data_IF_913752393080
#
_entry.id   IF_913752393080
#
_cell.length_a   1.000
_cell.length_b   1.000
_cell.length_c   1.000
_cell.angle_alpha   90.00
_cell.angle_beta   90.00
_cell.angle_gamma   90.00
#
_symmetry.space_group_name_H-M   'P 1'
#
loop_
_entity.id
_entity.type
_entity.pdbx_description
1 polymer ?
#
# COMPACT_ATOMS: atom_id res chain seq x y z
N UNK A 1 -38.39 12.87 19.01
CA UNK A 1 -38.44 13.15 20.18
C UNK A 1 -38.59 12.32 21.26
N UNK A 2 -38.68 11.01 21.69
CA UNK A 2 -39.67 11.09 23.20
C UNK A 2 -38.31 11.17 24.29
N UNK A 3 -38.69 11.40 25.21
CA UNK A 3 -38.29 11.30 26.77
C UNK A 3 -37.86 10.41 26.88
N UNK A 4 -36.58 10.41 27.43
CA UNK A 4 -35.88 10.19 28.53
C UNK A 4 -35.36 8.37 28.59
N UNK A 5 -35.56 7.76 27.18
CA UNK A 5 -35.24 6.52 27.40
C UNK A 5 -33.57 6.74 26.91
N UNK A 6 -32.76 6.58 27.54
CA UNK A 6 -30.97 6.02 27.05
C UNK A 6 -30.93 4.88 27.04
N UNK A 7 -31.14 4.81 25.20
CA UNK A 7 -30.71 3.36 24.78
C UNK A 7 -29.10 2.45 25.01
N UNK A 8 -28.46 1.87 24.91
CA UNK A 8 -27.56 1.15 25.41
C UNK A 8 -26.75 1.07 24.08
N UNK A 9 -25.22 2.04 23.78
CA UNK A 9 -24.89 2.09 22.73
C UNK A 9 -24.55 0.91 22.33
N UNK A 10 -24.14 0.92 20.73
CA UNK A 10 -24.28 -0.48 20.15
C UNK A 10 -23.37 -0.38 19.53
N UNK A 11 -23.02 1.05 18.74
CA UNK A 11 -21.90 1.22 17.61
C UNK A 11 -21.99 3.13 17.19
N UNK A 12 -21.16 3.61 17.04
CA UNK A 12 -21.03 4.44 16.29
C UNK A 12 -20.14 4.22 15.19
N UNK A 13 -20.94 4.61 13.60
CA UNK A 13 -20.51 4.20 12.27
C UNK A 13 -20.41 5.85 11.56
N UNK A 14 -18.87 5.99 11.07
CA UNK A 14 -18.62 7.64 10.06
C UNK A 14 -19.75 7.31 9.12
N UNK A 15 -20.33 8.74 9.02
CA UNK A 15 -21.17 8.83 7.61
C UNK A 15 -20.02 10.26 6.78
N UNK A 16 -19.90 9.39 5.63
CA UNK A 16 -19.32 10.42 4.69
C UNK A 16 -19.56 11.28 3.66
N UNK A 17 -18.99 12.37 3.37
CA UNK A 17 -19.17 13.10 2.26
C UNK A 17 -17.88 12.56 1.20
N UNK A 18 -18.72 11.66 0.54
CA UNK A 18 -17.85 10.87 -0.16
C UNK A 18 -18.06 11.81 -1.88
N UNK A 19 -17.15 11.62 -2.36
CA UNK A 19 -16.88 12.44 -3.86
C UNK A 19 -15.56 11.24 -4.61
N UNK A 20 -15.95 11.09 -6.12
CA UNK A 20 -14.90 10.70 -7.22
C UNK A 20 -13.48 10.21 -6.41
N UNK A 21 -12.89 9.54 -6.49
CA UNK A 21 -11.74 9.69 -5.97
C UNK A 21 -10.52 10.39 -6.73
N UNK A 22 -10.73 10.82 -8.15
CA UNK A 22 -10.03 11.36 -9.17
C UNK A 22 -10.24 13.04 -8.58
N UNK A 23 -11.71 13.42 -7.98
CA UNK A 23 -11.76 14.76 -8.14
C UNK A 23 -10.62 15.14 -6.93
N UNK A 24 -9.95 16.58 -6.96
CA UNK A 24 -8.87 17.06 -6.32
C UNK A 24 -9.30 17.72 -5.05
N UNK A 25 -10.37 17.06 -4.84
CA UNK A 25 -11.49 17.80 -3.36
C UNK A 25 -10.94 17.17 -2.36
N UNK A 26 -9.93 17.44 -1.31
CA UNK A 26 -9.74 16.56 -0.16
C UNK A 26 -10.32 16.91 0.99
N UNK A 27 -10.83 18.17 1.59
CA UNK A 27 -11.26 18.44 2.68
C UNK A 27 -12.10 19.25 2.48
N UNK A 28 -13.13 19.60 3.67
CA UNK A 28 -14.03 20.98 3.71
C UNK A 28 -14.19 21.12 5.65
N UNK A 29 -14.31 22.45 5.67
CA UNK A 29 -14.43 22.59 7.08
C UNK A 29 -16.10 22.03 7.52
N UNK A 30 -16.08 22.16 8.89
CA UNK A 30 -17.48 21.74 9.05
C UNK A 30 -18.91 22.57 8.96
N UNK A 31 -18.40 24.22 8.68
CA UNK A 31 -19.62 25.02 7.90
C UNK A 31 -19.89 24.60 6.44
N UNK A 32 -18.77 24.29 5.88
CA UNK A 32 -19.10 23.42 4.45
C UNK A 32 -19.73 22.74 4.48
N UNK A 33 -19.41 21.34 5.37
CA UNK A 33 -20.24 20.28 5.52
C UNK A 33 -21.27 20.07 5.80
N UNK A 34 -21.69 21.30 6.66
CA UNK A 34 -22.90 21.28 7.33
C UNK A 34 -23.65 22.04 6.14
N UNK A 35 -23.33 23.28 5.03
CA UNK A 35 -23.92 23.77 3.68
C UNK A 35 -24.39 22.64 2.96
N UNK A 36 -23.47 21.46 2.49
CA UNK A 36 -23.50 20.25 1.56
C UNK A 36 -24.72 19.72 2.51
N UNK A 37 -24.45 19.62 3.41
CA UNK A 37 -26.07 18.75 3.92
C UNK A 37 -27.15 19.50 3.75
N UNK A 38 -27.37 20.77 4.29
CA UNK A 38 -28.38 21.61 3.97
C UNK A 38 -28.77 21.36 2.50
N UNK A 39 -28.27 22.07 1.77
CA UNK A 39 -28.13 22.82 0.35
C UNK A 39 -28.11 21.51 -0.72
N UNK A 40 -27.46 20.41 -0.12
CA UNK A 40 -27.18 19.36 -1.07
C UNK A 40 -25.97 20.05 -2.26
N UNK A 41 -25.02 19.23 -2.67
CA UNK A 41 -23.89 18.87 -3.70
C UNK A 41 -23.79 17.74 -4.85
N UNK A 42 -24.06 18.27 -6.08
CA UNK A 42 -24.20 17.28 -7.23
C UNK A 42 -22.84 16.25 -6.93
N UNK A 43 -21.55 16.73 -7.26
CA UNK A 43 -20.63 16.00 -6.65
C UNK A 43 -20.24 14.90 -5.73
N UNK A 44 -20.87 15.58 -4.20
CA UNK A 44 -21.38 14.77 -3.09
C UNK A 44 -22.23 14.09 -3.11
N UNK A 45 -21.71 12.50 -2.33
CA UNK A 45 -22.78 11.35 -1.94
C UNK A 45 -22.65 11.47 -0.48
N UNK A 46 -23.33 11.50 0.48
CA UNK A 46 -23.78 10.67 1.96
C UNK A 46 -23.84 9.68 1.49
N UNK A 47 -22.88 8.61 3.03
CA UNK A 47 -23.51 7.42 3.15
C UNK A 47 -22.47 6.78 3.89
N UNK A 48 -22.87 5.80 4.63
CA UNK A 48 -22.04 5.04 5.61
C UNK A 48 -20.29 5.13 4.91
N UNK A 49 -19.31 5.23 5.85
CA UNK A 49 -18.29 4.86 5.50
C UNK A 49 -18.07 3.34 5.08
N UNK A 50 -19.06 2.52 5.40
CA UNK A 50 -18.42 0.57 5.11
C UNK A 50 -19.95 0.95 3.78
N UNK A 51 -20.55 1.49 3.38
CA UNK A 51 -20.92 1.05 2.24
C UNK A 51 -20.03 2.52 0.88
N UNK A 52 -18.67 2.76 1.41
CA UNK A 52 -18.06 3.74 0.25
C UNK A 52 -17.12 2.40 -0.45
N UNK A 53 -16.71 2.54 -2.22
CA UNK A 53 -15.73 1.68 -2.75
C UNK A 53 -15.16 2.43 -3.59
N UNK A 54 -14.27 1.85 -4.18
CA UNK A 54 -12.50 2.22 -4.47
C UNK A 54 -12.71 3.72 -5.35
N UNK A 55 -13.86 3.77 -6.16
CA UNK A 55 -14.29 4.41 -6.92
C UNK A 55 -14.80 6.35 -6.57
N UNK A 56 -14.61 6.09 -4.93
CA UNK A 56 -14.68 7.24 -3.92
C UNK A 56 -14.06 7.42 -3.63
N UNK A 57 -13.62 8.53 -2.66
CA UNK A 57 -13.03 8.58 -1.59
C UNK A 57 -13.99 9.71 -0.38
N UNK A 58 -13.47 9.81 0.46
CA UNK A 58 -14.24 10.21 2.09
C UNK A 58 -13.55 11.80 1.35
N UNK A 59 -14.43 13.16 2.17
CA UNK A 59 -14.01 14.44 1.94
C UNK A 59 -13.67 14.27 3.47
N UNK A 60 -12.19 14.71 4.18
CA UNK A 60 -11.81 14.94 5.70
C UNK A 60 -12.92 16.34 5.97
N UNK A 61 -13.40 16.30 7.12
CA UNK A 61 -14.14 17.09 7.91
C UNK A 61 -12.97 18.32 9.16
N UNK A 62 -12.32 19.27 8.77
CA UNK A 62 -11.79 20.10 9.37
C UNK A 62 -9.93 19.17 9.64
N UNK A 63 -9.58 18.85 8.63
CA UNK A 63 -8.73 17.90 8.87
C UNK A 63 -8.78 16.31 9.15
N UNK A 64 -9.79 16.12 9.71
CA UNK A 64 -9.89 14.61 10.11
C UNK A 64 -10.62 13.87 9.19
N UNK A 65 -10.24 12.39 9.08
CA UNK A 65 -10.75 11.24 8.12
C UNK A 65 -11.62 10.56 9.18
N UNK A 66 -12.77 9.62 7.91
CA UNK A 66 -13.58 9.11 8.60
C UNK A 66 -13.00 7.41 10.05
N UNK A 67 -11.34 7.22 9.44
CA UNK A 67 -10.66 6.06 10.39
C UNK A 67 -11.11 7.10 12.03
N UNK A 68 -10.65 8.42 12.32
CA UNK A 68 -10.35 8.79 13.71
C UNK A 68 -11.53 8.98 14.48
N UNK A 69 -11.36 8.79 15.65
CA UNK A 69 -12.38 8.61 16.67
C UNK A 69 -13.60 9.66 17.12
N UNK A 70 -12.80 11.28 16.68
CA UNK A 70 -13.36 12.29 16.68
C UNK A 70 -13.87 13.02 15.16
N UNK A 71 -14.27 11.74 14.53
CA UNK A 71 -14.88 12.59 13.08
C UNK A 71 -16.16 12.92 13.07
N UNK A 72 -16.43 13.80 13.09
CA UNK A 72 -17.62 14.58 13.22
C UNK A 72 -19.05 14.20 12.80
N UNK A 73 -19.10 13.89 11.49
CA UNK A 73 -19.92 12.14 11.18
C UNK A 73 -20.11 11.59 11.40
N UNK A 74 -21.14 11.53 12.71
CA UNK A 74 -21.26 9.92 13.19
C UNK A 74 -23.12 8.98 13.11
N UNK A 75 -23.22 8.63 12.30
CA UNK A 75 -24.44 7.59 12.90
C UNK A 75 -24.46 6.84 14.28
N UNK A 76 -25.13 6.77 15.37
CA UNK A 76 -25.12 6.51 16.35
C UNK A 76 -26.47 5.30 16.40
N UNK A 77 -26.16 4.24 16.80
CA UNK A 77 -27.20 2.87 16.93
C UNK A 77 -26.88 2.41 18.72
N UNK A 78 -28.19 2.57 19.06
CA UNK A 78 -28.65 2.38 19.98
C UNK A 78 -29.95 1.15 19.91
N UNK A 79 -29.60 0.32 21.51
CA UNK A 79 -30.96 -0.84 21.54
C UNK A 79 -31.25 0.16 22.35
N UNK A 80 -33.22 -0.22 22.01
CA UNK A 80 -33.59 1.11 23.35
C UNK A 80 -34.75 -0.44 23.74
N UNK A 81 -35.70 -0.73 24.66
CA UNK A 81 -35.78 -1.92 25.19
C UNK A 81 -37.23 -1.40 26.41
N UNK A 82 -38.41 -1.58 26.43
CA UNK A 82 -39.07 -2.02 27.35
C UNK A 82 -38.18 -1.90 28.90
N UNK A 83 -38.61 -1.62 30.18
CA UNK A 83 -37.90 -1.41 31.01
C UNK A 83 -37.75 -3.39 31.76
N UNK A 84 -38.93 -4.12 31.36
CA UNK A 84 -38.60 -5.62 31.98
C UNK A 84 -37.45 -5.84 30.88
N UNK A 85 -36.99 -5.28 30.10
CA UNK A 85 -35.95 -6.55 29.39
C UNK A 85 -34.70 -6.23 29.06
N UNK A 86 -34.16 -4.53 30.33
CA UNK A 86 -33.46 -4.31 30.23
C UNK A 86 -31.85 -4.88 30.42
N UNK A 87 -32.26 -6.57 31.54
CA UNK A 87 -31.25 -7.36 31.59
C UNK A 87 -31.23 -8.68 30.54
N UNK A 88 -31.89 -8.94 29.69
CA UNK A 88 -31.77 -9.25 28.77
C UNK A 88 -30.97 -8.78 27.66
N UNK A 89 -31.02 -7.39 27.39
CA UNK A 89 -30.60 -6.42 26.55
C UNK A 89 -28.94 -6.21 26.79
N UNK A 90 -28.82 -5.91 28.12
CA UNK A 90 -27.47 -6.02 28.73
C UNK A 90 -26.44 -7.42 28.45
N UNK A 91 -27.32 -8.66 28.92
CA UNK A 91 -26.51 -9.62 27.84
C UNK A 91 -25.87 -9.88 26.54
N UNK A 92 -27.02 -9.47 25.54
CA UNK A 92 -26.87 -9.14 24.41
C UNK A 92 -26.11 -8.14 23.36
N UNK A 93 -25.63 -7.02 24.40
CA UNK A 93 -25.18 -6.08 24.02
C UNK A 93 -23.47 -6.20 23.59
N UNK A 94 -22.74 -7.25 24.22
CA UNK A 94 -21.59 -7.43 24.19
C UNK A 94 -21.44 -8.83 22.68
N UNK A 95 -22.31 -9.58 22.60
CA UNK A 95 -22.53 -10.11 20.99
C UNK A 95 -22.93 -9.12 20.04
N UNK A 96 -23.73 -8.29 19.85
CA UNK A 96 -23.65 -7.74 18.99
C UNK A 96 -22.51 -6.42 18.31
N UNK A 97 -22.42 -6.10 19.70
CA UNK A 97 -20.94 -5.02 19.50
C UNK A 97 -19.78 -6.22 19.10
N UNK A 98 -19.66 -6.98 19.22
CA UNK A 98 -18.80 -8.45 18.74
C UNK A 98 -19.15 -8.54 17.39
N UNK A 99 -20.27 -8.59 16.58
CA UNK A 99 -20.88 -9.11 15.38
C UNK A 99 -20.80 -7.54 14.66
N UNK A 100 -20.26 -6.54 15.12
CA UNK A 100 -20.41 -4.92 14.17
C UNK A 100 -19.46 -5.09 13.48
N UNK A 101 -19.43 -4.64 11.76
CA UNK A 101 -18.57 -4.35 11.60
C UNK A 101 -17.44 -4.15 11.94
N UNK A 102 -16.42 -4.20 11.93
CA UNK A 102 -15.19 -4.13 12.30
C UNK A 102 -14.43 -2.86 11.34
N UNK A 103 -13.99 -1.61 11.73
CA UNK A 103 -12.99 -0.69 11.09
C UNK A 103 -12.18 -1.28 9.63
N UNK A 104 -11.98 -0.94 8.90
CA UNK A 104 -11.43 -1.29 7.75
C UNK A 104 -9.75 -1.46 8.26
N UNK A 105 -8.96 -1.59 7.47
CA UNK A 105 -7.46 -1.69 8.38
C UNK A 105 -6.70 -1.04 6.79
N UNK A 106 -5.62 -0.16 7.60
CA UNK A 106 -5.37 0.90 6.98
C UNK A 106 -4.04 0.45 6.49
N UNK A 107 -3.78 -0.17 5.57
CA UNK A 107 -2.64 -0.21 4.46
C UNK A 107 -1.99 0.86 3.96
N UNK A 108 -0.53 1.20 4.22
CA UNK A 108 -0.07 2.11 3.80
C UNK A 108 1.32 1.82 2.86
N UNK A 109 0.79 2.26 1.31
CA UNK A 109 1.92 1.84 0.31
C UNK A 109 2.73 2.22 -0.09
N UNK A 110 4.51 2.79 -0.18
CA UNK A 110 5.14 3.19 -0.41
C UNK A 110 5.45 2.93 -1.75
N UNK A 111 6.60 3.80 -2.87
CA UNK A 111 7.35 3.75 -3.86
C UNK A 111 8.66 2.78 -3.32
N UNK A 112 9.40 2.83 -4.37
CA UNK A 112 10.73 1.72 -4.78
C UNK A 112 11.95 2.47 -3.25
N UNK A 113 12.47 1.66 -2.73
CA UNK A 113 13.24 2.16 -1.64
C UNK A 113 14.17 1.69 -2.08
N UNK A 114 15.74 2.77 -1.96
CA UNK A 114 16.63 2.15 -2.51
C UNK A 114 18.15 2.67 -1.69
N UNK A 115 18.22 2.24 -0.31
CA UNK A 115 19.12 2.52 0.58
C UNK A 115 20.67 2.06 1.05
N UNK A 116 21.31 2.58 -0.20
CA UNK A 116 22.62 2.82 -0.73
C UNK A 116 22.71 4.18 -1.19
N UNK A 117 24.22 4.46 -1.32
CA UNK A 117 24.39 5.84 -1.55
C UNK A 117 24.34 6.57 -0.21
N UNK A 118 24.23 7.88 -0.84
CA UNK A 118 23.68 8.75 0.71
C UNK A 118 23.12 8.72 1.83
N UNK A 119 21.99 8.01 1.57
CA UNK A 119 21.32 6.90 2.98
C UNK A 119 22.18 5.80 3.29
N UNK A 120 22.12 4.98 2.80
CA UNK A 120 23.62 4.09 2.85
C UNK A 120 24.35 4.21 4.00
N UNK A 121 25.49 5.58 3.39
CA UNK A 121 26.66 5.95 4.23
C UNK A 121 25.97 6.88 5.77
N UNK A 122 24.32 7.14 5.44
CA UNK A 122 23.98 7.44 6.73
C UNK A 122 23.88 6.82 7.90
N UNK A 123 23.35 5.10 7.37
CA UNK A 123 23.04 4.19 8.24
C UNK A 123 24.07 3.54 8.59
N UNK A 124 25.22 3.67 7.92
CA UNK A 124 26.80 3.06 8.14
C UNK A 124 27.29 3.86 9.34
N UNK A 125 27.14 5.21 9.57
CA UNK A 125 27.66 6.00 10.80
C UNK A 125 26.40 5.86 11.88
N UNK A 126 25.89 5.09 11.54
CA UNK A 126 24.62 4.69 12.69
C UNK A 126 23.54 5.75 12.80
N UNK A 127 23.04 6.76 11.72
CA UNK A 127 21.54 7.21 11.99
C UNK A 127 20.75 6.32 11.14
N UNK A 128 20.21 5.41 11.83
CA UNK A 128 18.97 4.50 11.30
C UNK A 128 17.53 5.52 11.23
N UNK A 129 17.83 6.49 11.61
CA UNK A 129 16.28 7.33 11.64
C UNK A 129 16.55 8.85 10.01
N UNK A 130 17.46 8.71 9.73
CA UNK A 130 17.74 9.19 8.76
C UNK A 130 17.13 9.65 7.14
N UNK A 131 16.81 8.24 6.74
CA UNK A 131 16.25 7.70 5.73
C UNK A 131 14.64 8.22 5.51
N UNK A 132 13.77 8.22 6.69
CA UNK A 132 12.83 8.17 6.77
C UNK A 132 11.94 9.15 7.49
N UNK A 133 12.88 10.36 8.10
CA UNK A 133 12.34 11.28 9.71
C UNK A 133 11.18 12.05 9.24
N UNK A 134 11.42 12.36 7.92
CA UNK A 134 10.47 13.37 7.25
C UNK A 134 8.89 12.72 6.88
N UNK A 135 8.57 11.70 7.12
CA UNK A 135 7.60 10.71 7.30
C UNK A 135 7.11 9.29 7.96
N UNK A 136 8.00 8.73 8.94
CA UNK A 136 8.23 7.92 9.68
C UNK A 136 7.04 7.95 10.47
N UNK A 137 6.03 8.85 11.08
CA UNK A 137 4.85 8.94 11.57
C UNK A 137 3.96 8.46 11.17
N UNK A 138 3.42 8.75 9.51
CA UNK A 138 2.79 8.53 8.70
C UNK A 138 3.12 6.40 9.08
N UNK A 139 4.76 6.46 8.25
CA UNK A 139 4.58 5.09 8.39
C UNK A 139 3.89 4.18 9.69
N UNK A 140 4.62 4.79 10.11
CA UNK A 140 4.08 3.95 11.60
C UNK A 140 2.54 3.75 12.54
N UNK A 141 1.59 5.02 11.73
CA UNK A 141 0.59 5.17 12.26
C UNK A 141 -0.12 4.39 11.37
N UNK A 142 -0.11 3.63 10.31
CA UNK A 142 -0.80 2.21 9.76
C UNK A 142 -1.01 1.25 10.63
N UNK A 143 -1.79 0.51 10.07
CA UNK A 143 -1.87 -0.89 10.78
C UNK A 143 -0.50 -1.97 9.86
N UNK A 144 -0.65 -1.77 7.98
CA UNK A 144 0.62 -2.41 7.72
C UNK A 144 1.24 -1.35 6.79
N UNK A 145 2.67 -1.56 6.92
CA UNK A 145 3.34 -0.69 5.90
C UNK A 145 3.87 -1.57 5.32
N UNK A 146 3.91 -0.88 3.48
CA UNK A 146 4.37 -2.10 2.78
C UNK A 146 5.11 -0.85 1.43
N UNK A 147 6.46 -1.41 1.17
CA UNK A 147 7.22 -1.09 0.13
C UNK A 147 8.03 -2.07 -0.71
N UNK A 148 8.58 -1.08 -2.11
CA UNK A 148 9.64 -2.39 -2.65
C UNK A 148 11.10 -1.67 -2.48
N UNK A 149 11.91 -3.01 -1.78
CA UNK A 149 13.46 -2.37 -1.54
C UNK A 149 14.41 -3.10 -2.65
N UNK A 150 14.68 -2.06 -3.55
CA UNK A 150 15.07 -2.27 -4.47
C UNK A 150 16.64 -1.96 -4.36
N UNK A 151 16.94 -2.67 -3.47
CA UNK A 151 18.38 -2.82 -3.53
C UNK A 151 18.96 -4.44 -3.53
N UNK A 152 20.23 -4.83 -3.44
CA UNK A 152 20.37 -6.36 -2.27
C UNK A 152 20.83 -5.19 -1.04
N UNK A 153 20.73 -6.03 0.32
CA UNK A 153 20.88 -5.73 1.48
C UNK A 153 21.99 -6.58 1.83
N UNK A 154 23.17 -6.03 2.38
CA UNK A 154 23.93 -6.71 3.17
C UNK A 154 25.79 -6.28 2.77
N UNK A 155 26.34 -7.22 3.44
CA UNK A 155 27.78 -7.09 3.16
C UNK A 155 28.43 -8.21 2.35
N UNK A 156 28.20 -9.21 1.99
CA UNK A 156 28.30 -10.15 1.74
C UNK A 156 28.09 -10.01 -0.41
N UNK A 157 29.01 -11.30 -1.03
CA UNK A 157 28.58 -11.26 -2.40
C UNK A 157 29.49 -10.29 -3.29
N UNK A 158 29.15 -10.74 -4.53
CA UNK A 158 29.69 -9.76 -5.50
C UNK A 158 29.00 -8.94 -6.64
N UNK A 159 29.24 -7.50 -6.94
CA UNK A 159 28.60 -6.86 -7.72
C UNK A 159 28.42 -7.57 -9.07
N UNK A 160 27.30 -7.95 -9.90
CA UNK A 160 26.57 -8.45 -11.00
C UNK A 160 27.11 -7.69 -12.21
N UNK A 161 27.10 -7.69 -13.09
CA UNK A 161 28.25 -7.32 -14.31
C UNK A 161 27.37 -6.39 -14.87
N UNK A 162 26.77 -5.12 -14.33
CA UNK A 162 25.57 -4.30 -14.61
C UNK A 162 25.49 -2.84 -14.79
N UNK A 163 25.50 -2.10 -14.75
CA UNK A 163 25.88 -0.76 -15.08
C UNK A 163 25.58 -0.24 -13.78
N UNK A 164 24.56 -0.22 -12.87
CA UNK A 164 24.36 0.26 -11.50
C UNK A 164 24.29 -0.96 -10.76
N UNK A 165 24.84 -1.48 -10.25
CA UNK A 165 24.33 -2.32 -9.03
C UNK A 165 24.50 -1.44 -7.77
N UNK A 166 23.11 -1.89 -6.79
CA UNK A 166 22.68 -1.42 -5.38
C UNK A 166 23.06 -2.31 -4.23
N UNK A 167 23.16 -1.76 -3.48
CA UNK A 167 23.71 -2.51 -2.55
C UNK A 167 23.15 -1.62 -0.83
N UNK A 168 22.38 -1.77 -0.63
CA UNK A 168 22.09 -1.32 0.69
C UNK A 168 23.13 -1.74 2.07
N UNK A 169 23.54 -1.13 3.37
CA UNK A 169 24.43 -1.87 4.44
C UNK A 169 23.29 -2.72 5.04
N UNK A 170 23.62 -3.64 5.63
CA UNK A 170 22.98 -4.11 7.07
C UNK A 170 22.21 -3.82 7.72
N UNK A 171 22.61 -2.28 8.09
CA UNK A 171 21.69 -1.20 9.09
C UNK A 171 20.56 -1.07 8.80
N UNK A 172 20.34 -1.22 7.32
CA UNK A 172 18.86 -0.70 6.13
C UNK A 172 17.30 -1.82 6.79
N UNK A 173 17.74 -2.74 7.32
CA UNK A 173 17.22 -3.90 7.59
C UNK A 173 16.45 -2.74 8.95
N UNK A 174 17.42 -2.88 9.91
CA UNK A 174 16.79 -1.99 11.44
C UNK A 174 15.98 -0.63 11.00
N UNK A 175 16.94 0.33 10.00
CA UNK A 175 16.36 1.49 9.63
C UNK A 175 15.15 1.26 8.90
N UNK A 176 14.77 0.04 8.34
CA UNK A 176 13.39 -0.16 7.98
C UNK A 176 12.24 -0.46 8.89
N UNK A 177 12.81 -1.67 10.08
CA UNK A 177 11.77 -1.53 11.45
C UNK A 177 11.43 -0.28 11.96
N UNK A 178 12.40 0.29 12.28
CA UNK A 178 12.31 1.37 13.04
C UNK A 178 11.24 2.73 12.14
N UNK A 179 11.38 2.66 11.08
CA UNK A 179 10.78 3.21 10.20
C UNK A 179 8.99 2.93 10.14
N UNK A 180 8.58 1.58 10.48
CA UNK A 180 7.29 1.10 10.80
C UNK A 180 7.02 0.42 9.35
N UNK A 181 8.40 -0.32 8.35
CA UNK A 181 7.99 -1.10 7.63
C UNK A 181 7.26 -2.65 7.96
N UNK A 182 6.34 -3.01 7.71
CA UNK A 182 5.54 -4.34 8.10
C UNK A 182 6.74 -5.32 6.95
N UNK A 183 6.35 -5.03 5.64
CA UNK A 183 6.53 -6.10 4.58
C UNK A 183 7.22 -5.03 3.65
N UNK A 184 8.65 -6.05 2.98
CA UNK A 184 8.78 -5.42 1.67
C UNK A 184 9.09 -6.60 0.46
N UNK A 185 8.95 -5.96 -0.64
CA UNK A 185 8.88 -7.08 -1.86
C UNK A 185 10.89 -6.87 -2.15
N UNK A 186 11.08 -7.80 -2.25
CA UNK A 186 12.70 -8.00 -2.91
C UNK A 186 12.48 -8.69 -4.44
N UNK A 187 10.95 -9.17 -5.26
CA UNK A 187 11.09 -9.24 -6.10
C UNK A 187 10.99 -8.13 -7.20
N UNK A 188 12.17 -8.15 -7.51
CA UNK A 188 13.09 -6.52 -8.23
C UNK A 188 14.17 -7.22 -9.05
N UNK A 189 14.66 -5.84 -9.82
CA UNK A 189 16.25 -6.42 -10.73
C UNK A 189 16.87 -5.79 -10.09
N UNK A 190 16.88 -5.63 -8.61
CA UNK A 190 18.47 -5.00 -7.70
C UNK A 190 18.69 -5.93 -6.75
N UNK A 191 17.62 -7.13 -6.16
CA UNK A 191 17.61 -7.49 -5.11
C UNK A 191 18.64 -8.81 -5.11
N UNK A 192 18.98 -9.01 -6.45
CA UNK A 192 20.21 -9.70 -6.82
C UNK A 192 20.87 -9.18 -6.98
N UNK A 193 21.58 -7.94 -6.89
CA UNK A 193 22.77 -7.19 -7.81
C UNK A 193 23.82 -7.71 -7.20
N UNK A 194 24.20 -8.74 -5.84
CA UNK A 194 25.27 -8.84 -5.58
C UNK A 194 25.17 -10.62 -5.32
N UNK A 195 24.45 -11.30 -5.85
CA UNK A 195 24.00 -12.51 -6.14
C UNK A 195 23.29 -13.52 -5.02
N UNK A 196 23.06 -14.82 -5.11
CA UNK A 196 22.11 -15.05 -4.25
C UNK A 196 23.01 -15.84 -2.89
N UNK A 197 23.99 -15.18 -2.66
CA UNK A 197 24.30 -15.35 -1.27
C UNK A 197 23.76 -14.08 -0.48
N UNK A 198 23.73 -12.81 -1.08
CA UNK A 198 23.39 -11.94 -0.73
C UNK A 198 22.02 -11.44 -0.33
N UNK A 199 21.15 -12.06 -1.39
CA UNK A 199 19.61 -12.70 -1.15
C UNK A 199 19.36 -13.19 0.14
N UNK A 200 20.05 -14.09 0.40
CA UNK A 200 20.14 -14.91 1.33
C UNK A 200 20.64 -14.04 2.44
N UNK A 201 21.11 -13.67 2.81
CA UNK A 201 21.95 -12.46 3.67
C UNK A 201 20.45 -11.23 4.05
N UNK A 202 19.75 -10.72 2.86
CA UNK A 202 18.77 -9.75 3.07
C UNK A 202 17.91 -10.51 3.84
N UNK A 203 17.27 -11.79 3.20
CA UNK A 203 16.06 -12.41 4.01
C UNK A 203 16.55 -12.47 5.55
N UNK A 204 17.77 -12.55 6.15
CA UNK A 204 17.91 -12.95 7.11
C UNK A 204 18.02 -11.74 7.93
N UNK A 205 18.60 -10.78 7.63
CA UNK A 205 18.30 -9.39 8.43
C UNK A 205 17.44 -8.89 8.46
N UNK A 206 15.73 -8.90 7.27
CA UNK A 206 14.79 -8.21 7.48
C UNK A 206 14.43 -9.17 8.68
N UNK A 207 14.30 -10.78 8.42
CA UNK A 207 13.43 -11.52 9.57
C UNK A 207 14.04 -10.97 11.03
N UNK A 208 15.99 -10.73 11.02
CA UNK A 208 15.92 -10.52 12.38
C UNK A 208 15.50 -9.42 12.71
N UNK A 209 15.26 -8.11 11.69
CA UNK A 209 14.64 -7.26 12.15
C UNK A 209 12.86 -6.95 12.16
N UNK A 210 12.14 -8.19 12.13
CA UNK A 210 10.64 -8.29 12.35
C UNK A 210 10.23 -7.41 11.35
N UNK A 211 11.18 -7.31 10.05
CA UNK A 211 10.35 -7.20 8.84
C UNK A 211 10.03 -8.45 7.75
N UNK A 212 9.36 -8.58 7.37
CA UNK A 212 8.74 -9.51 6.63
C UNK A 212 9.21 -9.11 4.74
N UNK A 213 9.71 -10.56 4.31
CA UNK A 213 9.92 -10.31 2.55
C UNK A 213 9.16 -10.81 2.17
N UNK A 214 8.46 -10.41 0.85
CA UNK A 214 8.01 -11.25 -0.36
C UNK A 214 8.35 -11.41 -1.83
N UNK A 215 8.35 -12.21 -2.16
CA UNK A 215 8.93 -12.46 -3.98
C UNK A 215 10.28 -12.81 -4.04
N UNK A 216 10.97 -13.27 -3.07
CA UNK A 216 12.52 -14.34 -3.30
C UNK A 216 12.32 -15.18 -2.27
N UNK A 217 12.92 -16.02 -2.36
CA UNK A 217 13.23 -17.62 -1.82
C UNK A 217 14.72 -18.02 -2.32
N UNK A 218 14.98 -19.10 -1.28
CA UNK A 218 15.92 -19.89 -1.58
C UNK A 218 15.46 -21.24 -2.81
N UNK A 219 14.45 -21.13 -3.25
CA UNK A 219 13.85 -21.34 -3.95
C UNK A 219 12.35 -21.24 -4.51
N UNK A 220 12.04 -21.44 -6.06
CA UNK A 220 10.85 -21.09 -6.77
C UNK A 220 9.44 -21.55 -5.92
N UNK A 221 9.17 -22.44 -4.63
CA UNK A 221 8.33 -23.27 -3.52
C UNK A 221 8.36 -21.64 -2.30
N UNK A 222 9.52 -21.04 -1.66
CA UNK A 222 9.62 -20.33 -1.40
C UNK A 222 9.41 -18.52 -1.53
N UNK A 223 9.82 -18.32 -3.10
CA UNK A 223 9.83 -17.33 -3.26
C UNK A 223 8.42 -16.66 -4.40
N UNK A 224 7.41 -17.58 -4.14
CA UNK A 224 6.39 -18.05 -4.71
C UNK A 224 5.37 -17.86 -3.76
N UNK A 225 5.97 -18.22 -2.29
CA UNK A 225 4.68 -18.48 -1.21
C UNK A 225 4.07 -17.43 -0.48
N UNK A 226 3.03 -17.32 0.02
CA UNK A 226 1.72 -16.11 0.01
C UNK A 226 2.79 -15.70 1.04
N UNK A 227 2.84 -14.15 1.70
CA UNK A 227 2.92 -13.91 3.17
C UNK A 227 1.70 -13.75 3.69
N UNK A 228 1.21 -14.47 4.68
CA UNK A 228 -0.28 -14.16 5.46
C UNK A 228 -0.12 -13.63 6.82
N UNK A 229 -1.12 -12.72 6.72
CA UNK A 229 -0.92 -11.50 8.43
C UNK A 229 -2.62 -12.04 8.36
N UNK A 230 -2.65 -11.60 9.84
CA UNK A 230 -4.17 -11.26 10.50
C UNK A 230 -4.20 -9.90 11.32
N UNK A 231 -5.05 -9.25 10.71
CA UNK A 231 -4.94 -7.82 10.95
C UNK A 231 -6.15 -7.44 11.22
N UNK A 232 -7.17 -6.71 12.13
CA UNK A 232 -8.41 -6.21 12.05
C UNK A 232 -9.33 -7.21 11.82
N UNK A 233 -8.97 -8.58 11.88
CA UNK A 233 -10.19 -9.46 11.74
C UNK A 233 -10.03 -10.13 9.94
N UNK A 234 -9.24 -9.66 9.55
CA UNK A 234 -8.87 -10.31 8.45
C UNK A 234 -7.90 -10.84 7.93
N UNK A 235 -7.83 -11.88 7.68
CA UNK A 235 -6.68 -12.73 6.75
C UNK A 235 -6.02 -12.18 5.52
N UNK A 236 -5.50 -11.28 5.13
CA UNK A 236 -4.48 -10.67 4.23
C UNK A 236 -3.54 -11.30 4.00
N UNK A 237 -3.54 -12.06 2.45
CA UNK A 237 -2.25 -12.60 1.96
C UNK A 237 -1.62 -11.64 0.75
N UNK A 238 -0.39 -11.63 0.87
CA UNK A 238 0.79 -10.85 0.14
C UNK A 238 1.53 -11.39 -0.91
N UNK A 239 1.64 -11.36 -2.04
CA UNK A 239 2.54 -11.85 -3.03
C UNK A 239 3.35 -10.98 -3.75
N UNK A 240 4.26 -10.63 -4.27
CA UNK A 240 5.26 -10.36 -5.18
C UNK A 240 5.85 -10.55 -6.25
N UNK A 241 6.00 -10.43 -7.15
CA UNK A 241 6.38 -10.79 -8.57
C UNK A 241 7.19 -9.45 -9.50
N UNK A 242 8.55 -9.96 -10.17
CA UNK A 242 8.91 -8.90 -10.73
C UNK A 242 8.86 -9.38 -12.16
N UNK A 243 8.57 -8.56 -12.84
CA UNK A 243 8.79 -8.78 -14.66
C UNK A 243 9.57 -7.39 -15.40
N UNK A 244 11.03 -7.35 -15.32
CA UNK A 244 11.70 -6.60 -15.92
C UNK A 244 12.92 -7.62 -16.69
N UNK A 245 12.55 -8.07 -17.97
CA UNK A 245 13.08 -8.62 -18.35
C UNK A 245 14.71 -8.52 -18.68
N UNK A 246 15.15 -7.12 -19.08
CA UNK A 246 16.38 -6.56 -19.71
C UNK A 246 16.37 -5.12 -19.07
N UNK A 247 16.98 -5.15 -18.32
CA UNK A 247 17.24 -3.52 -17.94
C UNK A 247 17.63 -2.93 -18.82
N UNK A 248 17.25 -1.49 -18.96
CA UNK A 248 17.47 -0.55 -20.42
C UNK A 248 18.61 0.44 -20.12
N UNK A 249 19.30 0.14 -19.06
CA UNK A 249 20.82 1.10 -18.84
C UNK A 249 21.53 0.01 -19.17
N UNK A 250 21.74 -0.86 -18.79
CA UNK A 250 22.86 -2.15 -19.04
C UNK A 250 22.61 -3.45 -20.10
N UNK A 251 21.25 -3.73 -20.57
CA UNK A 251 21.02 -4.54 -21.40
C UNK A 251 21.36 -5.69 -20.29
N UNK A 252 21.51 -5.64 -18.92
CA UNK A 252 21.62 -6.95 -18.16
C UNK A 252 20.27 -7.81 -18.40
N UNK A 253 20.51 -8.97 -18.65
CA UNK A 253 18.96 -10.29 -18.46
C UNK A 253 18.64 -10.74 -16.60
N UNK A 254 17.53 -9.73 -15.97
CA UNK A 254 17.36 -9.74 -15.31
C UNK A 254 16.55 -11.57 -14.96
N UNK A 255 15.85 -11.68 -15.89
CA UNK A 255 15.21 -13.26 -15.70
C UNK A 255 15.85 -14.51 -15.44
N UNK A 256 17.60 -14.27 -15.74
CA UNK A 256 18.60 -15.23 -15.26
C UNK A 256 18.19 -15.10 -13.51
N UNK A 257 17.67 -14.64 -13.05
CA UNK A 257 17.50 -14.68 -11.61
C UNK A 257 15.75 -15.00 -11.08
N UNK A 258 15.10 -15.41 -12.15
CA UNK A 258 14.22 -16.55 -11.37
C UNK A 258 14.24 -17.65 -10.45
N UNK A 259 13.59 -17.71 -9.58
CA UNK A 259 13.43 -19.27 -8.74
C UNK A 259 13.35 -19.97 -9.16
N UNK A 260 14.51 -21.06 -9.29
CA UNK A 260 13.87 -22.61 -9.98
C UNK A 260 13.66 -23.55 -8.02
N UNK A 261 13.08 -24.57 -8.49
CA UNK A 261 13.27 -25.57 -7.61
C UNK A 261 14.67 -26.25 -7.27
N UNK A 262 15.46 -25.81 -7.59
CA UNK A 262 16.83 -25.77 -6.93
C UNK A 262 18.09 -24.91 -6.64
N UNK A 263 17.57 -23.54 -7.20
CA UNK A 263 18.20 -22.29 -6.87
C UNK A 263 17.73 -21.12 -6.47
N UNK A 264 18.55 -20.68 -5.27
CA UNK A 264 17.72 -19.45 -5.00
C UNK A 264 16.85 -18.49 -5.87
N UNK A 265 16.17 -17.46 -5.80
CA UNK A 265 15.83 -16.10 -7.04
C UNK A 265 14.89 -15.50 -6.35
N UNK A 266 14.20 -14.74 -7.80
CA UNK A 266 12.95 -14.38 -7.17
C UNK A 266 11.82 -14.97 -7.96
N UNK A 267 10.80 -14.43 -7.63
CA UNK A 267 9.47 -15.06 -8.25
C UNK A 267 8.98 -14.47 -9.52
N UNK A 268 9.42 -15.14 -10.75
CA UNK A 268 8.91 -14.06 -11.85
C UNK A 268 7.47 -14.01 -12.14
N UNK A 269 6.82 -12.68 -12.65
CA UNK A 269 5.63 -12.35 -13.62
C UNK A 269 5.17 -13.51 -14.27
N UNK A 270 5.24 -14.61 -14.23
CA UNK A 270 4.41 -15.39 -15.61
C UNK A 270 2.98 -15.58 -14.90
N UNK A 271 2.31 -15.22 -16.24
CA UNK A 271 0.87 -14.82 -15.75
C UNK A 271 0.03 -16.56 -15.11
N UNK A 272 0.83 -17.58 -15.76
CA UNK A 272 0.62 -19.00 -15.52
C UNK A 272 0.76 -19.03 -14.24
N UNK A 273 1.48 -18.48 -13.33
CA UNK A 273 1.85 -18.85 -12.22
C UNK A 273 1.57 -18.01 -10.92
N UNK A 274 1.04 -17.04 -11.96
CA UNK A 274 0.23 -15.55 -10.90
C UNK A 274 -1.27 -16.05 -10.10
N UNK A 275 -1.58 -16.87 -11.63
CA UNK A 275 -2.91 -17.55 -11.80
C UNK A 275 -2.67 -18.58 -10.69
N UNK A 276 -1.71 -19.75 -10.79
CA UNK A 276 -1.52 -20.94 -9.91
C UNK A 276 -1.34 -20.30 -8.48
N UNK A 277 -0.95 -19.25 -8.16
CA UNK A 277 -0.23 -18.95 -6.64
C UNK A 277 -1.27 -18.15 -6.25
N UNK A 278 -2.30 -17.90 -6.68
CA UNK A 278 -3.90 -16.74 -6.37
C UNK A 278 -4.56 -18.28 -6.24
N UNK A 279 -5.45 -18.48 -6.94
CA UNK A 279 -5.75 -19.70 -7.39
C UNK A 279 -5.33 -21.13 -5.77
N UNK A 280 -4.41 -21.07 -5.76
CA UNK A 280 -3.69 -21.89 -4.22
C UNK A 280 -3.82 -20.98 -3.06
N UNK A 281 -4.63 -19.98 -2.90
CA UNK A 281 -4.56 -19.59 -1.27
C UNK A 281 -6.09 -19.87 -0.98
N UNK A 282 -5.85 -20.41 0.48
CA UNK A 282 -7.34 -21.10 0.85
C UNK A 282 -8.39 -19.97 1.06
N UNK A 283 -9.45 -20.74 1.26
CA UNK A 283 -11.16 -19.72 1.46
C UNK A 283 -11.05 -19.12 2.86
N UNK A 284 -9.95 -19.06 3.90
CA UNK A 284 -9.20 -18.18 5.21
C UNK A 284 -9.02 -16.56 4.44
N UNK A 285 -8.52 -16.78 2.91
CA UNK A 285 -8.13 -15.76 2.57
C UNK A 285 -8.95 -14.76 2.34
N UNK A 286 -8.99 -13.23 3.20
CA UNK A 286 -10.20 -12.28 2.82
C UNK A 286 -9.88 -11.04 1.87
N UNK A 287 -8.61 -11.04 1.80
CA UNK A 287 -8.06 -10.27 0.96
C UNK A 287 -6.55 -10.65 0.31
N UNK A 288 -6.60 -10.36 -0.86
CA UNK A 288 -5.33 -10.51 -1.65
C UNK A 288 -4.78 -9.66 -2.09
N UNK A 289 -3.31 -9.31 -2.30
CA UNK A 289 -2.06 -7.87 -2.31
C UNK A 289 -1.63 -8.35 -3.11
N UNK A 290 -0.83 -8.42 -4.50
CA UNK A 290 0.33 -8.59 -5.23
C UNK A 290 0.84 -6.98 -5.54
N UNK A 291 1.87 -7.65 -5.13
CA UNK A 291 3.21 -6.27 -5.34
C UNK A 291 3.85 -6.63 -6.26
N UNK A 292 3.79 -6.28 -7.79
CA UNK A 292 4.47 -6.08 -8.87
C UNK A 292 5.47 -4.74 -9.28
N UNK A 293 6.46 -5.75 -9.66
CA UNK A 293 7.55 -4.99 -9.98
C UNK A 293 8.06 -5.12 -11.97
N UNK A 294 7.56 -4.31 -12.31
CA UNK A 294 7.07 -4.32 -14.09
C UNK A 294 6.98 -2.90 -14.52
N UNK A 295 7.22 -2.71 -15.73
CA UNK A 295 7.09 -1.61 -16.65
C UNK A 295 8.21 -0.96 -17.73
N UNK A 296 7.88 0.52 -17.74
CA UNK A 296 9.14 1.14 -18.24
C UNK A 296 9.46 1.97 -17.78
N UNK A 297 11.07 2.38 -17.26
CA UNK A 297 11.02 3.65 -16.40
C UNK A 297 11.10 4.87 -17.34
N UNK A 298 10.68 5.59 -16.12
CA UNK A 298 9.58 6.84 -16.72
C UNK A 298 8.74 7.05 -17.68
N UNK A 299 8.01 5.94 -17.72
CA UNK A 299 6.87 6.01 -18.64
C UNK A 299 5.74 6.05 -17.91
N UNK A 300 5.09 7.50 -18.38
CA UNK A 300 3.64 8.09 -17.65
C UNK A 300 2.75 6.99 -17.26
N UNK A 301 2.36 6.18 -18.62
CA UNK A 301 1.23 5.11 -18.84
C UNK A 301 1.73 4.01 -18.83
N UNK A 302 1.33 3.07 -18.11
CA UNK A 302 1.53 1.64 -18.14
C UNK A 302 2.01 0.59 -19.57
N UNK A 303 3.09 0.20 -19.21
CA UNK A 303 3.26 -0.74 -20.39
C UNK A 303 2.45 -2.40 -21.26
N UNK A 304 1.82 -2.62 -22.08
CA UNK A 304 1.53 -3.77 -21.93
C UNK A 304 1.60 -4.99 -21.10
N UNK A 305 2.92 -4.99 -21.20
CA UNK A 305 3.10 -6.31 -20.01
C UNK A 305 3.01 -6.55 -18.60
N UNK A 306 3.27 -4.45 -18.44
CA UNK A 306 2.38 -4.49 -16.81
C UNK A 306 1.31 -4.47 -16.77
N UNK A 307 0.35 -4.22 -17.57
CA UNK A 307 -1.12 -4.16 -17.53
C UNK A 307 -1.16 -5.76 -17.86
N UNK A 308 -0.48 -6.11 -18.51
CA UNK A 308 -1.70 -7.88 -18.61
C UNK A 308 -1.18 -8.49 -17.41
N UNK A 309 0.27 -8.23 -16.61
CA UNK A 309 0.41 -9.10 -15.04
C UNK A 309 -0.16 -8.68 -14.56
N UNK A 310 -0.78 -7.26 -14.39
CA UNK A 310 -1.73 -6.65 -13.09
C UNK A 310 -3.00 -7.01 -13.25
N UNK A 311 -3.56 -6.69 -14.51
CA UNK A 311 -4.85 -7.49 -14.70
C UNK A 311 -4.99 -8.94 -14.59
N UNK A 312 -4.11 -9.61 -14.92
CA UNK A 312 -4.22 -11.26 -14.87
C UNK A 312 -4.23 -11.60 -13.38
N UNK A 313 -3.62 -10.59 -12.58
CA UNK A 313 -3.71 -10.80 -10.81
C UNK A 313 -4.76 -10.56 -10.19
N UNK A 314 -5.88 -9.41 -10.63
CA UNK A 314 -7.07 -9.01 -10.37
C UNK A 314 -8.29 -10.52 -11.01
N UNK A 315 -7.94 -10.62 -12.45
CA UNK A 315 -8.85 -11.84 -12.98
C UNK A 315 -8.57 -13.13 -12.37
N UNK A 316 -7.39 -13.01 -11.35
CA UNK A 316 -7.12 -14.36 -10.74
C UNK A 316 -7.66 -14.38 -9.27
N UNK A 317 -8.48 -13.19 -8.76
CA UNK A 317 -8.90 -12.98 -7.55
C UNK A 317 -8.28 -11.86 -6.51
N UNK A 318 -6.88 -11.12 -6.98
CA UNK A 318 -6.36 -10.15 -6.41
C UNK A 318 -7.49 -9.19 -6.22
N UNK A 319 -7.27 -8.26 -4.88
CA UNK A 319 -8.10 -7.80 -4.56
C UNK A 319 -7.92 -6.21 -5.25
N UNK A 320 -6.07 -5.68 -5.11
CA UNK A 320 -5.33 -4.98 -5.08
C UNK A 320 -3.54 -5.51 -5.63
N UNK A 321 -3.56 -4.42 -7.01
CA UNK A 321 -2.39 -4.92 -7.18
C UNK A 321 -1.10 -3.33 -6.91
N UNK A 322 -0.31 -3.27 -6.19
CA UNK A 322 0.39 -2.18 -6.07
C UNK A 322 1.78 -2.31 -7.05
N UNK A 323 2.03 -1.55 -7.75
CA UNK A 323 2.87 -1.29 -8.55
C UNK A 323 4.23 -0.44 -8.56
N UNK A 324 5.84 -1.26 -9.17
CA UNK A 324 6.96 -0.22 -8.93
C UNK A 324 7.99 -0.20 -9.90
N UNK A 325 9.15 -0.39 -10.23
CA UNK A 325 9.64 0.09 -11.17
C UNK A 325 9.83 1.26 -12.25
N UNK A 326 8.56 1.68 -12.28
CA UNK A 326 8.74 2.86 -13.53
C UNK A 326 9.25 3.98 -12.55
N UNK A 327 9.93 4.33 -11.48
CA UNK A 327 10.91 5.38 -10.66
C UNK A 327 9.64 6.66 -11.11
N UNK A 328 8.42 6.77 -11.07
CA UNK A 328 7.51 8.09 -11.35
C UNK A 328 6.33 7.28 -10.85
N UNK A 329 5.21 8.67 -10.14
CA UNK A 329 4.04 8.15 -9.79
C UNK A 329 3.28 7.39 -11.54
N UNK A 330 2.12 6.78 -11.94
CA UNK A 330 1.34 6.50 -12.31
C UNK A 330 0.22 6.58 -12.06
N UNK A 331 -1.11 6.36 -13.04
CA UNK A 331 -2.59 6.23 -12.92
C UNK A 331 -2.96 4.73 -11.99
N UNK A 332 -4.34 5.10 -11.21
CA UNK A 332 -5.17 4.17 -10.79
C UNK A 332 -5.70 3.52 -12.06
N UNK A 333 -5.79 2.21 -11.68
CA UNK A 333 -7.37 1.61 -12.56
C UNK A 333 -8.14 0.87 -11.27
N UNK A 334 -9.42 1.38 -11.97
CA UNK A 334 -10.52 0.27 -11.20
C UNK A 334 -10.51 -1.04 -12.43
N UNK A 335 -9.95 -1.90 -12.02
CA UNK A 335 -9.79 -3.20 -13.30
C UNK A 335 -11.28 -4.41 -12.55
N UNK A 336 -12.30 -4.78 -13.16
CA UNK A 336 -13.41 -5.93 -12.51
C UNK A 336 -13.52 -5.56 -11.13
N UNK A 337 -13.10 -6.69 -9.90
CA UNK A 337 -13.63 -6.04 -8.60
C UNK A 337 -12.83 -5.17 -7.58
N UNK A 338 -11.01 -4.93 -8.46
CA UNK A 338 -9.60 -4.95 -7.80
C UNK A 338 -9.76 -3.73 -8.19
N UNK A 339 -8.33 -3.07 -7.77
CA UNK A 339 -7.71 -1.51 -8.15
C UNK A 339 -6.46 -2.32 -8.36
N UNK A 340 -5.88 -1.42 -9.22
CA UNK A 340 -4.79 -0.97 -9.85
C UNK A 340 -3.83 -0.28 -9.71
N UNK A 341 -2.54 -0.20 -8.99
CA UNK A 341 -2.37 1.16 -8.49
C UNK A 341 -0.60 0.90 -9.74
N UNK A 342 -0.40 1.35 -10.75
CA UNK A 342 0.39 0.78 -11.48
C UNK A 342 1.58 1.53 -11.30
N UNK A 343 2.18 2.94 -10.59
CA UNK A 343 3.46 2.75 -10.23
C UNK A 343 3.32 3.95 -9.22
N UNK A 344 4.44 3.59 -7.96
CA UNK A 344 4.22 4.29 -6.76
C UNK A 344 5.07 5.56 -6.74
N UNK A 345 6.41 5.05 -8.13
CA UNK A 345 7.20 5.85 -7.85
C UNK A 345 8.40 5.65 -6.88
N UNK A 346 9.54 6.55 -6.68
CA UNK A 346 11.09 6.19 -6.06
C UNK A 346 10.10 6.61 -4.50
N UNK A 347 10.70 6.28 -3.52
CA UNK A 347 10.57 6.40 -2.22
C UNK A 347 11.43 7.19 -1.63
N UNK A 348 11.81 6.22 -0.56
CA UNK A 348 13.80 6.47 -0.30
C UNK A 348 14.94 6.23 -1.45
N UNK A 349 15.11 7.15 -2.35
CA UNK A 349 15.67 6.95 -3.18
C UNK A 349 16.62 7.91 -3.50
N UNK A 350 17.84 8.00 -3.81
CA UNK A 350 18.77 8.89 -4.39
C UNK A 350 18.79 9.15 -5.84
N UNK A 351 18.32 9.83 -6.51
CA UNK A 351 18.04 10.27 -7.76
C UNK A 351 17.69 11.55 -8.46
N UNK A 352 18.79 11.90 -9.60
CA UNK A 352 18.13 12.73 -10.79
C UNK A 352 17.23 12.89 -11.51
N UNK A 353 15.92 12.95 -10.65
CA UNK A 353 14.56 12.76 -11.34
C UNK A 353 13.94 13.47 -11.02
N UNK A 354 12.18 12.87 -11.53
CA UNK A 354 11.31 14.00 -10.70
C UNK A 354 10.87 13.37 -9.34
N UNK A 355 11.34 14.46 -8.43
CA UNK A 355 10.98 14.09 -7.14
C UNK A 355 10.46 14.06 -6.25
N UNK A 356 8.56 14.18 -7.26
CA UNK A 356 7.41 13.73 -6.69
C UNK A 356 7.01 12.61 -6.68
N UNK A 357 6.46 11.94 -5.44
CA UNK A 357 6.22 10.77 -4.78
C UNK A 357 4.94 10.76 -4.15
N UNK A 358 4.26 9.74 -3.67
CA UNK A 358 3.21 9.87 -2.64
C UNK A 358 2.96 8.68 -1.76
N UNK A 359 2.65 8.59 -0.52
CA UNK A 359 1.65 7.58 0.47
C UNK A 359 0.94 7.44 -0.17
N UNK A 360 0.19 5.83 -0.34
CA UNK A 360 -1.06 5.85 -0.16
C UNK A 360 -1.68 4.97 0.37
N UNK A 361 -2.50 5.89 1.17
CA UNK A 361 -3.50 4.84 2.42
C UNK A 361 -4.90 4.20 1.50
N UNK A 362 -4.63 3.13 2.19
CA UNK A 362 -5.34 2.46 1.41
C UNK A 362 -6.35 1.78 2.48
N UNK A 363 -7.71 1.89 2.73
CA UNK A 363 -8.55 1.22 3.61
C UNK A 363 -8.79 -0.35 3.48
N UNK A 364 -9.05 -1.66 3.91
CA UNK A 364 -9.06 -2.78 3.39
C UNK A 364 -10.34 -3.31 4.28
N UNK A 365 -11.83 -4.10 4.12
CA UNK A 365 -12.08 -4.76 4.05
C UNK A 365 -12.28 -6.50 3.64
N UNK A 366 -13.69 -6.81 4.40
CA UNK A 366 -13.68 -8.09 3.37
C UNK A 366 -14.36 -8.13 1.96
N UNK A 367 -14.88 -7.12 1.06
CA UNK A 367 -15.01 -6.32 -0.03
C UNK A 367 -14.17 -6.19 -0.87
N UNK A 368 -12.75 -5.70 -0.53
CA UNK A 368 -11.44 -5.89 -0.73
C UNK A 368 -11.15 -3.99 -0.59
N UNK A 369 -10.72 -3.15 -1.81
CA UNK A 369 -10.32 -2.10 -1.58
C UNK A 369 -11.71 -1.08 -1.12
N UNK A 370 -11.66 -0.71 0.41
CA UNK A 370 -12.92 0.59 0.54
C UNK A 370 -12.47 1.88 -0.15
N UNK A 371 -11.27 2.50 0.16
CA UNK A 371 -11.02 3.86 -0.30
C UNK A 371 -9.49 4.41 0.12
N UNK A 372 -9.08 4.51 -1.53
CA UNK A 372 -7.36 5.24 -1.81
C UNK A 372 -7.10 6.46 -1.96
N UNK A 373 -6.53 6.64 -0.89
CA UNK A 373 -6.53 8.77 -0.87
C UNK A 373 -4.70 8.14 -0.95
N UNK A 374 -4.25 9.55 -2.10
CA UNK A 374 -2.91 9.96 -2.06
C UNK A 374 -2.16 11.12 -0.65
N UNK A 375 -1.07 10.64 -0.05
CA UNK A 375 -0.42 12.04 0.79
C UNK A 375 0.29 12.21 -0.29
N UNK A 376 0.62 13.29 -0.81
CA UNK A 376 1.89 13.59 -1.42
C UNK A 376 3.44 14.24 -1.15
N UNK A 377 4.58 13.18 -1.56
CA UNK A 377 5.30 13.17 -1.02
C UNK A 377 6.48 14.17 -1.79
N UNK A 378 7.68 14.51 -1.42
CA UNK A 378 9.09 14.98 -2.11
C UNK A 378 10.12 14.53 -1.68
N UNK A 379 10.99 13.68 -2.71
CA UNK A 379 11.98 13.02 -2.34
C UNK A 379 13.24 14.65 -2.20
N UNK A 380 14.36 14.60 -1.19
CA UNK A 380 14.94 15.83 -0.85
C UNK A 380 16.24 15.37 -1.78
N UNK A 381 16.75 16.11 -1.68
CA UNK A 381 18.56 16.11 -2.22
C UNK A 381 19.14 15.09 -1.00
N UNK A 382 19.96 14.06 -1.63
CA UNK A 382 20.19 13.00 -0.68
C UNK A 382 19.46 11.79 -0.68
N UNK A 383 17.69 11.50 -0.76
CA UNK A 383 17.20 10.65 -1.26
C UNK A 383 15.90 10.24 -0.38
N UNK A 384 15.76 11.55 0.72
CA UNK A 384 14.74 11.04 1.89
C UNK A 384 13.88 11.69 1.41
N UNK A 385 12.77 11.33 1.95
CA UNK A 385 11.55 11.34 1.43
C UNK A 385 10.53 12.23 2.72
N UNK A 386 9.80 13.30 1.98
CA UNK A 386 9.24 14.42 3.05
C UNK A 386 7.83 14.83 2.43
N UNK A 387 6.54 15.29 3.21
CA UNK A 387 5.37 15.04 3.21
C UNK A 387 5.64 16.41 2.23
N UNK A 388 4.89 16.78 0.76
CA UNK A 388 4.86 17.85 -0.57
C UNK A 388 4.55 19.00 0.45
N UNK A 389 5.01 20.44 0.31
CA UNK A 389 4.20 20.93 0.95
C UNK A 389 2.51 21.84 0.53
N UNK A 390 1.96 22.37 0.97
CA UNK A 390 0.24 22.14 0.93
C UNK A 390 -0.01 23.15 -0.77
N UNK A 391 0.68 23.78 -1.42
CA UNK A 391 0.91 24.45 -2.32
C UNK A 391 1.71 23.41 -3.43
N UNK A 392 2.18 22.51 -2.71
CA UNK A 392 2.63 21.56 -4.10
C UNK A 392 2.01 20.00 -4.23
N UNK A 393 1.32 19.94 -2.86
CA UNK A 393 0.68 18.71 -3.00
C UNK A 393 -0.38 18.69 -4.21
N UNK A 394 -1.42 19.58 -4.05
CA UNK A 394 -2.13 19.08 -5.41
C UNK A 394 -1.73 19.13 -7.16
N UNK A 395 -1.10 19.58 -7.39
CA UNK A 395 -0.40 19.38 -8.38
C UNK A 395 0.08 18.05 -8.38
N UNK A 396 0.93 17.29 -7.81
CA UNK A 396 1.13 15.74 -7.96
C UNK A 396 -0.22 15.04 -7.57
N UNK A 397 -1.26 15.22 -6.99
CA UNK A 397 -2.13 14.67 -7.12
C UNK A 397 -2.81 14.80 -8.27
N UNK A 398 -3.55 15.89 -9.16
CA UNK A 398 -3.84 16.01 -10.31
C UNK A 398 -3.09 15.38 -11.39
N UNK A 399 -1.86 15.21 -11.10
CA UNK A 399 -1.13 13.90 -12.26
C UNK A 399 -1.84 13.20 -12.40
N UNK A 400 -1.25 11.79 -10.90
CA UNK A 400 -2.48 10.47 -10.53
C UNK A 400 -3.52 10.33 -11.23
N UNK A 401 -4.31 11.77 -10.34
CA UNK A 401 -6.10 11.91 -10.78
C UNK A 401 -6.17 11.61 -12.70
N UNK A 402 -5.45 12.54 -13.08
CA UNK A 402 -5.25 12.48 -14.99
C UNK A 402 -5.31 11.21 -15.41
N UNK A 403 -3.85 10.76 -14.99
CA UNK A 403 -3.14 9.41 -15.28
C UNK A 403 -4.75 8.51 -15.35
N UNK A 404 -5.28 8.47 -14.06
CA UNK A 404 -6.19 7.69 -13.52
C UNK A 404 -7.36 7.63 -14.19
N UNK A 405 -7.82 8.86 -14.67
CA UNK A 405 -8.80 9.19 -15.47
C UNK A 405 -9.28 8.01 -16.62
N UNK A 406 -8.04 8.55 -17.09
CA UNK A 406 -7.05 8.04 -18.88
C UNK A 406 -7.60 6.35 -18.57
N UNK A 407 -7.04 5.78 -18.10
CA UNK A 407 -7.34 4.30 -17.40
C UNK A 407 -8.69 3.87 -17.35
N UNK A 408 -9.32 4.62 -16.51
CA UNK A 408 -10.78 4.44 -16.28
C UNK A 408 -12.14 5.02 -17.49
N UNK A 409 -11.08 5.55 -19.37
CA UNK A 409 -12.34 6.26 -19.92
C UNK A 409 -12.89 7.00 -19.36
N UNK A 410 -12.35 7.64 -18.31
CA UNK A 410 -13.33 8.95 -17.98
C UNK A 410 -12.63 10.45 -18.17
#
# INVERSE_FOLDING_TARGET
QSDGEEGLLVAQTPLVLAVPFTLDWEEVTGEEAQAILDLGNEQVTLLPWSELDASRKALRIDGRGPAEPDYPLQETWSLVADPDYRVALHELLPHLQAAWPQPPVHLLAVGDVMLDRSLGQALQRGDLAYPFVGVADQLRAADITVGNLESALGDIGEPAPKRYPFRAPPEAAAALELAGFDIVSLANNHAMDYGPQALHQAIALLQEANVAAVGAGANAQEAHAPLLIEQGGLTLAFLSYVNVPVEASSGFDTAVWTATSESPGLAWADPAQIKADIAGLGEEVDVTIVMLHSGIEYQAAPGEAQQEAARTAIDAGADLVIGHHAHILQGIELYGEGVIIYGTGNFAFEIDGDPATALFHIWLDRQGVREIRLEPVLIQFGGQPRLAEPWIAPGIRRTVYALSNLLNGR
#
